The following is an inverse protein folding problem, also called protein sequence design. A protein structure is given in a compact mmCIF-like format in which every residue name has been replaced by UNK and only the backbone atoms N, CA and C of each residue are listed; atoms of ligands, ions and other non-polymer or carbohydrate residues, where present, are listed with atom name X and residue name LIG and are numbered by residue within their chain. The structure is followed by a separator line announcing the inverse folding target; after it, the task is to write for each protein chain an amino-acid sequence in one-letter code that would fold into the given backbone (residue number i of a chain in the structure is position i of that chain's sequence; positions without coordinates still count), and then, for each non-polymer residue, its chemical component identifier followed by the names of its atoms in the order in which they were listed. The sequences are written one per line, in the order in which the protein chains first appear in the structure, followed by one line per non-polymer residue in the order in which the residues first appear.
data_IF_844493221911
#
_entry.id   IF_844493221911
#
_cell.length_a   1.000
_cell.length_b   1.000
_cell.length_c   1.000
_cell.angle_alpha   90.00
_cell.angle_beta   90.00
_cell.angle_gamma   90.00
#
_symmetry.space_group_name_H-M   'P 1'
#
loop_
_entity.id
_entity.type
_entity.pdbx_description
1 polymer ?
#
# COMPACT_ATOMS: atom_id res chain seq x y z
N UNK A 1 -21.07 38.64 44.36
CA UNK A 1 -21.75 38.56 43.28
C UNK A 1 -20.44 37.47 42.36
N UNK A 2 -21.18 36.75 41.70
CA UNK A 2 -20.43 35.37 41.34
C UNK A 2 -20.08 35.72 39.64
N UNK A 3 -18.65 35.47 39.47
CA UNK A 3 -17.94 35.47 38.42
C UNK A 3 -18.02 34.15 37.44
N UNK A 4 -19.28 34.42 36.68
CA UNK A 4 -19.38 33.45 35.20
C UNK A 4 -18.46 33.31 34.52
N UNK A 5 -17.81 32.16 35.06
CA UNK A 5 -17.07 31.10 34.03
C UNK A 5 -17.94 30.88 32.64
N UNK A 6 -18.24 30.83 31.68
CA UNK A 6 -18.42 30.61 30.46
C UNK A 6 -17.27 29.68 28.94
N UNK A 7 -16.84 28.45 30.07
CA UNK A 7 -16.05 27.46 29.25
C UNK A 7 -17.16 27.06 27.70
N UNK A 8 -16.70 27.14 26.26
CA UNK A 8 -15.89 26.44 26.07
C UNK A 8 -15.95 25.54 24.95
N UNK A 9 -15.39 25.83 23.72
CA UNK A 9 -15.52 24.51 22.84
C UNK A 9 -16.85 24.25 21.74
N UNK A 10 -16.70 25.05 20.84
CA UNK A 10 -17.35 24.35 19.71
C UNK A 10 -16.16 23.15 19.10
N UNK A 11 -16.54 21.88 19.97
CA UNK A 11 -16.18 20.77 19.12
C UNK A 11 -17.07 20.11 17.51
N UNK A 12 -16.60 20.10 16.35
CA UNK A 12 -16.19 19.64 15.64
C UNK A 12 -17.41 18.38 15.69
N UNK A 13 -18.88 18.19 14.77
CA UNK A 13 -19.40 16.74 15.21
C UNK A 13 -18.88 16.17 14.00
N UNK A 14 -17.73 15.74 13.19
CA UNK A 14 -17.02 15.32 12.67
C UNK A 14 -16.16 14.40 13.14
N UNK A 15 -16.49 13.59 14.37
CA UNK A 15 -15.63 12.32 14.69
C UNK A 15 -14.41 12.01 13.76
N UNK A 16 -12.91 12.11 14.36
CA UNK A 16 -12.11 11.69 13.53
C UNK A 16 -12.43 10.74 12.65
N UNK A 17 -12.53 10.88 11.45
CA UNK A 17 -12.90 9.40 10.37
C UNK A 17 -11.18 8.54 10.44
N UNK A 18 -10.70 7.57 10.98
CA UNK A 18 -9.64 7.28 10.89
C UNK A 18 -9.24 6.45 9.70
N UNK A 19 -8.46 5.93 8.81
CA UNK A 19 -8.21 5.37 7.67
C UNK A 19 -8.25 4.17 7.76
N UNK A 20 -8.07 3.60 9.41
CA UNK A 20 -7.90 2.19 9.83
C UNK A 20 -9.36 1.50 10.21
N UNK A 21 -10.41 2.58 10.23
CA UNK A 21 -11.69 1.95 10.47
C UNK A 21 -12.34 1.57 9.05
N UNK A 22 -11.61 1.68 7.97
CA UNK A 22 -12.58 1.63 6.74
C UNK A 22 -12.22 -0.29 6.40
N UNK A 23 -12.65 -0.86 5.97
CA UNK A 23 -12.00 -2.40 5.48
C UNK A 23 -11.22 -2.05 4.97
N UNK A 24 -10.53 -3.47 5.13
CA UNK A 24 -9.00 -3.57 4.26
C UNK A 24 -8.88 -3.63 2.89
N UNK A 25 -10.22 -3.89 2.06
CA UNK A 25 -10.13 -4.21 0.58
C UNK A 25 -9.92 -2.81 0.14
N UNK A 26 -10.83 -1.68 0.84
CA UNK A 26 -11.11 0.28 0.84
C UNK A 26 -9.79 0.46 1.12
N UNK A 27 -9.02 -0.03 1.73
CA UNK A 27 -7.10 0.81 1.93
C UNK A 27 -6.66 0.35 1.16
N UNK A 28 -6.44 -1.41 0.89
CA UNK A 28 -5.61 -2.01 -0.03
C UNK A 28 -6.13 -1.52 -1.66
N UNK A 29 -7.16 -0.80 -1.98
CA UNK A 29 -7.55 0.09 -3.09
C UNK A 29 -7.13 1.32 -3.43
N UNK A 30 -6.91 1.82 -2.65
CA UNK A 30 -6.28 3.16 -2.18
C UNK A 30 -5.00 3.19 -2.37
N UNK A 31 -4.06 1.95 -1.48
CA UNK A 31 -2.87 1.74 -1.47
C UNK A 31 -2.57 1.30 -3.12
N UNK A 32 -3.40 0.86 -3.99
CA UNK A 32 -2.76 0.11 -4.93
C UNK A 32 -2.92 1.72 -6.03
N UNK A 33 -3.91 2.61 -5.89
CA UNK A 33 -3.31 3.61 -6.87
C UNK A 33 -2.18 4.55 -6.30
N UNK A 34 -1.12 4.35 -5.51
CA UNK A 34 -0.17 4.78 -4.97
C UNK A 34 1.05 4.05 -5.62
N UNK A 35 2.47 4.55 -5.18
CA UNK A 35 4.23 3.74 -5.86
C UNK A 35 4.01 2.81 -4.54
N UNK A 36 5.00 1.62 -5.25
CA UNK A 36 5.38 0.49 -4.57
C UNK A 36 6.01 0.85 -3.03
N UNK A 37 6.85 2.51 -3.08
CA UNK A 37 7.67 2.72 -2.03
C UNK A 37 6.75 2.99 -1.26
N UNK A 38 5.91 3.78 -1.52
CA UNK A 38 4.39 4.46 -0.36
C UNK A 38 3.61 3.22 -0.21
N UNK A 39 3.38 2.30 -0.70
CA UNK A 39 2.96 1.07 -0.01
C UNK A 39 3.83 0.53 1.03
N UNK A 40 4.75 0.58 0.58
CA UNK A 40 5.74 -0.18 1.66
C UNK A 40 5.99 0.63 2.90
N UNK A 41 6.21 1.97 2.87
CA UNK A 41 6.07 3.18 3.91
C UNK A 41 4.47 3.00 4.40
N UNK A 42 3.22 2.86 4.12
CA UNK A 42 2.10 2.83 4.69
C UNK A 42 2.00 1.21 5.46
N UNK A 43 2.40 0.57 5.07
CA UNK A 43 2.69 -0.63 6.09
C UNK A 43 3.01 -0.25 7.30
N UNK A 44 3.94 0.47 7.62
CA UNK A 44 4.91 1.32 8.89
C UNK A 44 3.96 1.54 9.80
N UNK A 45 2.85 2.00 9.56
CA UNK A 45 1.75 2.93 10.15
C UNK A 45 0.87 2.34 10.99
N UNK A 46 0.29 0.93 10.56
CA UNK A 46 -0.21 0.49 11.28
C UNK A 46 -0.94 -1.28 11.23
N UNK A 47 -0.96 -2.46 12.02
CA UNK A 47 -1.27 -3.57 11.46
C UNK A 47 -1.86 -3.83 10.52
N UNK A 48 -3.36 -2.84 10.38
CA UNK A 48 -4.24 -2.45 9.45
C UNK A 48 -3.60 -2.61 7.96
N UNK A 49 -3.17 -1.47 7.77
CA UNK A 49 -2.00 -0.76 6.75
C UNK A 49 -1.21 -1.92 6.39
N UNK A 50 -0.67 -2.64 7.19
CA UNK A 50 0.59 -3.56 6.81
C UNK A 50 -0.18 -4.63 6.23
N UNK A 51 -1.36 -5.15 6.77
CA UNK A 51 -2.20 -6.27 5.59
C UNK A 51 -2.78 -5.86 4.25
N UNK A 52 -3.52 -4.86 4.77
CA UNK A 52 -3.50 -4.04 3.00
C UNK A 52 -2.64 -3.89 2.01
N UNK A 53 -0.93 -3.33 2.74
CA UNK A 53 -0.36 -2.97 1.56
C UNK A 53 0.86 -4.48 1.37
N UNK A 54 0.08 -5.79 1.64
CA UNK A 54 0.93 -6.54 1.20
C UNK A 54 0.01 -7.77 0.93
N UNK A 55 -1.26 -7.21 0.60
CA UNK A 55 -2.19 -8.25 -0.23
C UNK A 55 -2.02 -8.15 -1.22
N UNK A 56 -2.18 -9.07 -2.50
CA UNK A 56 -1.79 -9.58 -3.73
C UNK A 56 -2.34 -8.53 -4.53
N UNK A 57 -3.67 -7.94 -4.42
CA UNK A 57 -4.76 -7.02 -4.67
C UNK A 57 -3.73 -5.63 -5.04
N UNK A 58 -3.06 -4.93 -4.44
CA UNK A 58 -1.98 -3.85 -3.97
C UNK A 58 -1.08 -4.11 -5.09
N UNK A 59 -0.09 -5.52 -5.00
CA UNK A 59 0.70 -5.62 -5.90
C UNK A 59 0.59 -6.02 -7.75
N UNK A 60 -0.99 -6.38 -7.72
CA UNK A 60 -0.86 -6.57 -8.98
C UNK A 60 -1.28 -5.28 -9.89
N UNK A 61 -1.69 -4.01 -9.58
CA UNK A 61 -1.39 -2.93 -9.61
C UNK A 61 -0.08 -2.15 -10.43
N UNK A 62 0.51 -2.58 -9.38
CA UNK A 62 2.18 -2.50 -9.79
C UNK A 62 2.75 -3.21 -10.66
N UNK A 63 2.00 -4.17 -11.11
CA UNK A 63 2.58 -4.87 -12.23
C UNK A 63 2.38 -4.53 -13.23
N UNK A 64 3.31 -5.22 -14.76
CA UNK A 64 2.84 -4.90 -15.61
C UNK A 64 1.57 -6.02 -15.97
N UNK A 65 0.82 -5.77 -17.03
CA UNK A 65 -0.48 -6.12 -17.80
C UNK A 65 -0.55 -7.67 -18.02
N UNK A 66 1.13 -7.35 -18.80
CA UNK A 66 1.49 -8.89 -19.48
C UNK A 66 2.08 -9.66 -18.85
N UNK A 67 2.43 -9.28 -17.23
CA UNK A 67 3.46 -10.12 -16.37
C UNK A 67 3.34 -11.66 -16.71
N UNK A 68 2.02 -12.37 -16.79
CA UNK A 68 1.99 -13.48 -16.70
C UNK A 68 2.48 -13.97 -17.79
N UNK A 69 2.42 -13.01 -18.95
CA UNK A 69 3.03 -13.66 -20.14
C UNK A 69 4.74 -14.26 -20.02
N UNK A 70 5.17 -13.41 -19.07
CA UNK A 70 7.07 -13.43 -19.19
C UNK A 70 7.36 -14.19 -18.26
N UNK A 71 6.70 -15.09 -16.88
CA UNK A 71 6.86 -16.12 -16.22
C UNK A 71 7.19 -17.32 -16.60
N UNK A 72 7.96 -18.03 -16.49
CA UNK A 72 8.01 -19.12 -16.73
C UNK A 72 7.39 -19.97 -15.93
N UNK A 73 6.65 -20.98 -16.34
CA UNK A 73 6.07 -22.17 -15.78
C UNK A 73 6.41 -22.84 -14.51
N UNK A 74 7.71 -22.38 -14.39
CA UNK A 74 9.11 -23.25 -13.52
C UNK A 74 9.26 -22.53 -12.07
N UNK A 75 8.63 -20.93 -12.67
CA UNK A 75 8.50 -20.16 -11.48
C UNK A 75 7.31 -20.04 -11.02
N UNK A 76 6.76 -20.43 -9.40
CA UNK A 76 5.98 -20.12 -9.47
C UNK A 76 6.50 -19.34 -7.53
N UNK A 77 5.58 -18.45 -7.50
CA UNK A 77 6.03 -17.11 -6.41
C UNK A 77 4.76 -17.30 -5.09
N UNK A 78 5.20 -16.99 -3.97
CA UNK A 78 3.90 -17.50 -2.99
C UNK A 78 3.36 -15.81 -2.61
N UNK A 79 3.52 -14.54 -3.37
CA UNK A 79 2.52 -13.65 -3.40
C UNK A 79 3.28 -12.61 -4.93
N UNK A 80 2.26 -12.00 -5.39
CA UNK A 80 2.54 -10.72 -6.31
C UNK A 80 3.56 -9.78 -6.08
N UNK A 81 3.68 -9.76 -4.36
CA UNK A 81 5.02 -8.71 -4.18
C UNK A 81 6.11 -9.32 -4.02
N UNK A 82 6.38 -10.77 -4.11
CA UNK A 82 7.96 -11.19 -4.64
C UNK A 82 8.24 -11.22 -5.90
N UNK A 83 6.59 -11.34 -6.45
CA UNK A 83 7.33 -11.52 -7.72
C UNK A 83 7.67 -10.35 -8.88
N UNK A 84 6.90 -9.29 -8.12
CA UNK A 84 7.24 -8.16 -8.38
C UNK A 84 9.19 -7.87 -8.24
N UNK A 85 9.36 -8.06 -6.77
CA UNK A 85 11.12 -7.79 -6.55
C UNK A 85 11.64 -8.66 -7.33
N UNK A 86 11.92 -9.64 -7.51
CA UNK A 86 12.10 -10.82 -8.40
C UNK A 86 12.57 -9.77 -10.07
N UNK A 87 11.07 -9.33 -10.64
CA UNK A 87 10.88 -8.53 -12.00
C UNK A 87 12.32 -7.18 -11.57
N UNK A 88 11.94 -6.68 -10.60
CA UNK A 88 12.87 -5.79 -10.49
C UNK A 88 14.37 -5.99 -10.32
N UNK A 89 14.82 -7.01 -9.57
CA UNK A 89 16.30 -7.60 -9.67
C UNK A 89 16.62 -8.30 -10.72
N UNK A 90 15.73 -8.96 -11.95
CA UNK A 90 16.04 -9.06 -12.60
C UNK A 90 16.10 -8.17 -14.27
N UNK A 91 15.00 -7.16 -14.12
CA UNK A 91 15.76 -6.08 -15.26
C UNK A 91 17.19 -5.03 -14.77
N UNK A 92 17.49 -5.49 -13.17
CA UNK A 92 18.79 -4.78 -12.88
C UNK A 92 19.84 -5.25 -13.81
N UNK A 93 19.87 -6.39 -13.52
CA UNK A 93 20.72 -7.10 -14.74
C UNK A 93 20.91 -7.10 -16.42
N UNK A 94 19.67 -6.17 -16.64
CA UNK A 94 19.26 -6.12 -18.14
C UNK A 94 20.28 -4.81 -18.54
N UNK A 95 20.93 -3.70 -17.86
CA UNK A 95 22.13 -2.76 -18.04
C UNK A 95 23.32 -3.74 -18.36
N UNK A 96 23.69 -4.65 -19.42
CA UNK A 96 24.54 -4.63 -19.61
C UNK A 96 25.34 -3.54 -20.35
N UNK A 97 25.87 -2.77 -19.35
CA UNK A 97 27.20 -2.18 -19.68
C UNK A 97 27.71 -2.34 -21.04
N UNK A 98 27.67 -1.63 -22.05
CA UNK A 98 28.17 -1.28 -23.37
C UNK A 98 28.16 0.29 -23.34
N UNK A 99 29.90 0.52 -23.20
CA UNK A 99 30.44 1.78 -22.84
C UNK A 99 31.87 1.28 -23.55
#
# INVERSE_FOLDING_TARGET
MGSGVGGGGGGNKYGSLNLTDLPQDCIATVISFTSPQDACRLSLVSTTFKSASESDAVWESFLPSDHQASIPSSLSFSSKKELYLSLCENQILIDGGRK
#
